data_IF_372165643998
#
_entry.id   IF_372165643998
#
_cell.length_a   1.000
_cell.length_b   1.000
_cell.length_c   1.000
_cell.angle_alpha   90.00
_cell.angle_beta   90.00
_cell.angle_gamma   90.00
#
_symmetry.space_group_name_H-M   'P 1'
#
loop_
_entity.id
_entity.type
_entity.pdbx_description
1 polymer ?
#
# COMPACT_ATOMS: atom_id res chain seq x y z
N UNK A 1 -1.12 -12.38 3.64
CA UNK A 1 -1.26 -11.09 3.06
C UNK A 1 0.12 -11.03 2.66
N UNK A 2 0.65 -10.73 1.43
CA UNK A 2 1.78 -10.08 0.56
C UNK A 2 2.02 -8.76 0.41
N UNK A 3 3.01 -8.53 1.01
CA UNK A 3 3.37 -6.92 0.45
C UNK A 3 4.72 -6.96 -1.05
N UNK A 4 4.31 -6.25 -1.57
CA UNK A 4 5.62 -6.27 -2.64
C UNK A 4 6.04 -4.75 -2.44
N UNK A 5 7.03 -3.98 -2.27
CA UNK A 5 7.51 -2.75 -2.38
C UNK A 5 9.05 -2.93 -3.10
N UNK A 6 8.81 -2.72 -4.65
CA UNK A 6 9.89 -2.78 -5.16
C UNK A 6 11.12 -1.50 -4.95
N UNK A 7 12.35 -2.02 -4.52
CA UNK A 7 13.32 -1.35 -4.69
C UNK A 7 13.51 0.14 -5.41
N UNK A 8 12.97 -0.21 -6.92
CA UNK A 8 13.01 1.23 -7.94
C UNK A 8 12.10 1.70 -7.43
N UNK A 9 10.57 1.93 -6.22
CA UNK A 9 10.04 2.95 -5.96
C UNK A 9 9.73 3.68 -4.71
N UNK A 10 10.87 2.78 -3.67
CA UNK A 10 11.28 3.37 -2.58
C UNK A 10 12.57 3.06 -2.28
N UNK A 11 13.61 3.79 -3.18
CA UNK A 11 15.11 2.98 -3.46
C UNK A 11 15.87 3.42 -1.80
N UNK A 12 14.97 4.24 -0.62
CA UNK A 12 15.37 3.96 1.06
C UNK A 12 14.97 3.41 1.84
N UNK A 13 15.54 2.70 2.55
CA UNK A 13 15.46 1.35 3.23
C UNK A 13 14.11 1.63 4.42
N UNK A 14 14.58 3.50 4.90
CA UNK A 14 13.56 3.49 6.02
C UNK A 14 11.98 3.77 5.16
N UNK A 15 12.17 4.28 3.94
CA UNK A 15 10.90 4.65 3.41
C UNK A 15 10.20 3.30 2.75
N UNK A 16 10.51 2.09 2.51
CA UNK A 16 10.29 0.41 2.24
C UNK A 16 9.68 0.01 4.03
N UNK A 17 10.45 0.18 4.60
CA UNK A 17 9.98 -0.09 6.08
C UNK A 17 8.80 0.37 6.47
N UNK A 18 8.42 1.98 6.21
CA UNK A 18 7.22 2.39 7.21
C UNK A 18 6.37 2.16 5.94
N UNK A 19 6.38 1.82 4.99
CA UNK A 19 5.55 1.77 4.05
C UNK A 19 4.39 -0.08 4.48
N UNK A 20 6.02 -0.83 4.80
CA UNK A 20 5.11 -2.13 4.93
C UNK A 20 4.82 -1.89 6.52
N UNK A 21 5.11 -0.96 7.37
CA UNK A 21 4.09 -0.74 8.67
C UNK A 21 3.17 -0.32 8.58
N UNK A 22 2.67 0.88 7.51
CA UNK A 22 1.55 1.39 7.34
C UNK A 22 0.14 0.68 7.06
N UNK A 23 1.02 -0.32 5.54
CA UNK A 23 0.27 -1.42 4.77
C UNK A 23 -0.60 -2.81 6.32
N UNK A 24 0.50 -2.94 6.97
CA UNK A 24 0.14 -3.93 8.21
C UNK A 24 -0.75 -3.14 9.24
N UNK A 25 -0.28 -1.81 9.36
CA UNK A 25 -1.34 -1.14 10.39
C UNK A 25 -2.81 -0.85 9.51
N UNK A 26 -2.93 -0.41 8.14
CA UNK A 26 -4.43 -0.01 7.62
C UNK A 26 -5.26 -1.36 7.06
N UNK A 27 -4.31 -3.07 7.42
CA UNK A 27 -5.53 -4.11 7.31
C UNK A 27 -5.92 -4.68 8.76
N UNK A 28 -4.90 -4.15 9.95
CA UNK A 28 -5.07 -4.49 10.92
C UNK A 28 -6.35 -3.73 11.57
N UNK A 29 -6.47 -2.66 11.31
CA UNK A 29 -7.63 -1.25 11.41
C UNK A 29 -8.94 -1.58 11.09
N UNK A 30 -9.00 -2.81 9.77
CA UNK A 30 -10.08 -3.47 9.15
C UNK A 30 -10.51 -4.44 9.49
N UNK A 31 -11.40 -5.12 10.39
CA UNK A 31 -11.48 -6.70 10.51
C UNK A 31 -12.61 -7.38 9.83
N UNK A 32 -13.13 -6.38 9.03
CA UNK A 32 -14.25 -6.59 7.92
C UNK A 32 -13.93 -7.35 6.67
N UNK A 33 -12.49 -7.50 6.72
CA UNK A 33 -12.14 -7.80 4.97
C UNK A 33 -11.70 -9.20 4.94
N UNK A 34 -12.76 -9.84 3.68
CA UNK A 34 -13.12 -11.21 3.59
C UNK A 34 -11.68 -12.20 3.78
N UNK A 35 -11.87 -13.27 4.21
CA UNK A 35 -11.31 -14.43 4.42
C UNK A 35 -10.61 -14.65 2.96
N UNK A 36 -9.01 -14.37 2.49
CA UNK A 36 -8.41 -14.23 1.09
C UNK A 36 -6.93 -14.11 1.22
N UNK A 37 -6.55 -14.24 -0.23
CA UNK A 37 -5.48 -13.52 -0.39
C UNK A 37 -5.06 -12.40 -1.19
N UNK A 38 -5.06 -11.74 0.07
CA UNK A 38 -3.99 -9.80 -0.07
C UNK A 38 -2.95 -9.86 -0.98
N UNK A 39 -2.81 -9.13 -1.68
CA UNK A 39 -1.48 -8.69 -2.22
C UNK A 39 -1.12 -7.41 -2.05
N UNK A 40 -0.79 -6.60 -1.80
CA UNK A 40 -0.39 -5.12 -1.65
C UNK A 40 0.68 -4.67 -2.49
N UNK A 41 0.75 -4.48 -3.93
CA UNK A 41 2.24 -3.46 -4.57
C UNK A 41 1.94 -2.48 -4.82
N UNK A 42 3.19 -1.48 -4.67
CA UNK A 42 3.70 -0.64 -4.87
C UNK A 42 3.94 -0.38 -6.35
N UNK A 43 3.30 0.56 -7.53
CA UNK A 43 3.01 0.69 -8.68
C UNK A 43 3.86 1.92 -9.00
N UNK A 44 4.11 2.69 -8.22
CA UNK A 44 4.53 4.16 -8.28
C UNK A 44 5.68 4.56 -7.54
N UNK A 45 6.70 5.27 -7.87
CA UNK A 45 7.66 5.87 -7.19
C UNK A 45 7.00 6.96 -6.12
N UNK A 46 7.35 7.39 -4.87
CA UNK A 46 7.44 8.21 -4.33
C UNK A 46 8.54 9.62 -4.56
N UNK A 47 7.84 10.30 -4.81
CA UNK A 47 8.77 11.47 -5.87
C UNK A 47 9.00 12.04 -4.78
N UNK A 48 10.59 12.46 -4.82
CA UNK A 48 11.65 12.68 -3.62
C UNK A 48 11.78 14.05 -3.36
N UNK A 49 11.15 15.03 -4.73
CA UNK A 49 10.60 16.30 -4.36
C UNK A 49 9.68 16.72 -3.55
N UNK A 50 8.40 16.43 -3.37
CA UNK A 50 7.39 16.03 -3.20
C UNK A 50 7.73 15.63 -1.14
N UNK A 51 8.56 14.60 -0.98
CA UNK A 51 8.53 14.12 0.03
C UNK A 51 10.18 13.98 0.19
N UNK A 52 10.67 15.26 1.14
CA UNK A 52 12.34 15.30 1.31
C UNK A 52 12.53 14.59 2.55
N UNK A 53 11.83 13.90 3.12
CA UNK A 53 12.24 13.24 4.03
C UNK A 53 11.48 12.22 4.15
N UNK A 54 12.47 10.78 4.14
CA UNK A 54 11.97 9.62 3.94
C UNK A 54 10.55 8.91 5.08
N UNK A 55 11.00 10.03 6.29
CA UNK A 55 9.94 9.82 7.49
C UNK A 55 8.88 10.74 7.84
N UNK A 56 8.42 11.56 6.69
CA UNK A 56 7.99 12.74 6.37
C UNK A 56 6.37 12.70 7.08
N UNK A 57 5.67 13.08 8.24
CA UNK A 57 4.52 12.73 8.36
C UNK A 57 3.26 13.01 7.16
N UNK A 58 3.55 14.12 6.38
CA UNK A 58 2.70 14.04 4.99
C UNK A 58 3.09 12.79 3.87
N UNK A 59 4.42 11.99 4.30
CA UNK A 59 3.78 10.99 3.11
C UNK A 59 3.57 9.72 3.67
N UNK A 60 3.46 9.51 5.02
CA UNK A 60 2.70 8.75 5.94
C UNK A 60 1.03 9.03 5.76
N UNK A 61 0.28 10.30 6.21
CA UNK A 61 -0.52 10.55 5.76
C UNK A 61 -1.01 10.20 4.53
N UNK A 62 -0.70 10.51 3.21
CA UNK A 62 -0.33 10.51 1.75
C UNK A 62 -1.03 8.70 1.79
N UNK A 63 0.38 8.24 2.22
CA UNK A 63 0.48 6.71 1.87
C UNK A 63 -0.76 5.81 2.64
N UNK A 64 -1.27 6.48 3.82
CA UNK A 64 -2.49 5.96 4.40
C UNK A 64 -3.76 6.19 4.04
N UNK A 65 -4.02 7.41 3.60
CA UNK A 65 -5.39 7.96 2.60
C UNK A 65 -5.71 7.08 1.66
N UNK A 66 -4.34 7.13 0.56
CA UNK A 66 -4.28 6.03 -0.39
C UNK A 66 -4.82 4.33 -0.21
N UNK A 67 -4.17 3.72 0.56
CA UNK A 67 -4.14 2.53 0.85
C UNK A 67 -5.63 2.69 2.15
N UNK A 68 -5.98 3.75 2.67
CA UNK A 68 -7.72 3.91 2.89
C UNK A 68 -8.81 3.69 1.22
N UNK A 69 -8.29 4.39 0.82
CA UNK A 69 -9.40 4.34 -0.65
C UNK A 69 -9.24 3.23 -1.07
N UNK A 70 -8.08 2.30 -1.66
CA UNK A 70 -8.01 0.69 -2.01
C UNK A 70 -8.41 0.14 -1.19
N UNK A 71 -8.24 0.36 0.24
CA UNK A 71 -8.79 -1.47 0.75
C UNK A 71 -10.65 -0.94 0.74
N UNK A 72 -11.26 0.40 0.71
CA UNK A 72 -12.72 0.68 0.66
C UNK A 72 -13.06 0.39 -0.84
N UNK A 73 -12.56 0.39 -1.91
CA UNK A 73 -12.63 0.19 -2.93
C UNK A 73 -12.86 -1.69 -3.24
N UNK A 74 -11.59 -2.69 -2.52
CA UNK A 74 -11.80 -3.82 -1.89
C UNK A 74 -12.13 -4.70 -1.65
N UNK A 75 -12.99 -3.75 0.31
CA UNK A 75 -14.50 -4.32 0.79
C UNK A 75 -15.44 -4.09 -0.17
N UNK A 76 -15.66 -3.34 -1.02
CA UNK A 76 -16.88 -3.18 -2.21
C UNK A 76 -16.52 -4.55 -3.51
N UNK A 77 -17.55 -5.40 -3.10
CA UNK A 77 -17.40 -6.06 -4.03
C UNK A 77 -16.81 -5.84 -5.54
N UNK A 78 -15.85 -5.64 -5.83
CA UNK A 78 -15.35 -5.39 -7.23
C UNK A 78 -15.76 -6.65 -7.90
N UNK A 79 -16.34 -6.65 -9.33
CA UNK A 79 -16.38 -8.38 -10.25
C UNK A 79 -15.17 -8.72 -9.91
N UNK A 80 -14.39 -9.86 -10.64
CA UNK A 80 -12.77 -10.55 -10.13
C UNK A 80 -12.80 -9.81 -11.72
N UNK A 81 -11.56 -8.94 -11.96
CA UNK A 81 -10.95 -8.60 -13.11
C UNK A 81 -10.21 -10.05 -12.98
N UNK A 82 -10.81 -10.54 -13.90
CA UNK A 82 -10.21 -11.81 -14.46
C UNK A 82 -8.74 -11.65 -15.35
N UNK A 83 -7.79 -11.69 -14.77
CA UNK A 83 -6.58 -11.67 -14.66
C UNK A 83 -6.19 -13.71 -15.10
N UNK A 84 -6.63 -14.02 -15.98
CA UNK A 84 -5.83 -15.37 -16.31
C UNK A 84 -4.88 -14.51 -17.79
N UNK A 85 -4.08 -14.15 -17.36
CA UNK A 85 -2.66 -13.83 -18.09
C UNK A 85 -1.55 -14.42 -17.52
N UNK A 86 -0.92 -15.62 -17.78
CA UNK A 86 -1.02 -17.29 -18.58
C UNK A 86 -0.66 -18.13 -18.76
#
# INVERSE_FOLDING_TARGET
MGIVVPKRHAKRSVTRQLLKRQIRAAFAERPGMPPGLWVVRLRSPFDRQKFPSAASDALRQAARAELAQLLDRALKPQPPKSGAQA
#
